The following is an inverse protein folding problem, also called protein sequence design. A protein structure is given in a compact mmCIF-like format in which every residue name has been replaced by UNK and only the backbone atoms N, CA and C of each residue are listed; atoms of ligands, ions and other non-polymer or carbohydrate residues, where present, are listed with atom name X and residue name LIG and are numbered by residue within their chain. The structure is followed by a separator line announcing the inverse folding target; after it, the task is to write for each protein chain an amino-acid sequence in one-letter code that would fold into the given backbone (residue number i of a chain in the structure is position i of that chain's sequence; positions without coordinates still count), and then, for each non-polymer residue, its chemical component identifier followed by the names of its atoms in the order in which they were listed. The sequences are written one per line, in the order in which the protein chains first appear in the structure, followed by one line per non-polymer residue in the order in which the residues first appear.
data_IF_272370425149
#
_entry.id   IF_272370425149
#
_cell.length_a   1.000
_cell.length_b   1.000
_cell.length_c   1.000
_cell.angle_alpha   90.00
_cell.angle_beta   90.00
_cell.angle_gamma   90.00
#
_symmetry.space_group_name_H-M   'P 1'
#
loop_
_entity.id
_entity.type
_entity.pdbx_description
1 polymer ?
#
# COMPACT_ATOMS: atom_id res chain seq x y z
N UNK A 1 -2.19 -0.91 -34.29
CA UNK A 1 -1.31 -0.63 -33.49
C UNK A 1 -1.54 -1.45 -31.86
N UNK A 2 -1.41 -2.59 -31.93
CA UNK A 2 -1.83 -3.51 -30.32
C UNK A 2 -0.24 -3.38 -30.23
N UNK A 3 -0.17 -2.45 -29.01
CA UNK A 3 1.18 -2.13 -28.22
C UNK A 3 1.33 -3.71 -27.79
N UNK A 4 2.13 -4.27 -27.30
CA UNK A 4 2.33 -5.54 -27.08
C UNK A 4 2.56 -5.10 -25.70
N UNK A 5 1.84 -5.86 -24.37
CA UNK A 5 1.90 -5.75 -22.92
C UNK A 5 2.76 -6.45 -22.89
N UNK A 6 4.09 -6.07 -22.51
CA UNK A 6 5.50 -6.82 -22.23
C UNK A 6 5.39 -7.25 -21.05
N UNK A 7 5.79 -8.96 -21.01
CA UNK A 7 5.27 -9.59 -19.91
C UNK A 7 6.38 -8.71 -18.89
N UNK A 8 6.09 -7.78 -17.95
CA UNK A 8 7.24 -7.12 -16.87
C UNK A 8 6.87 -8.54 -16.10
N UNK A 9 8.48 -9.43 -15.59
CA UNK A 9 8.63 -10.50 -14.88
C UNK A 9 8.62 -9.53 -13.80
N UNK A 10 6.99 -10.26 -13.26
CA UNK A 10 6.29 -9.72 -12.25
C UNK A 10 6.05 -9.70 -10.71
N UNK A 11 7.29 -8.68 -11.14
CA UNK A 11 7.25 -7.65 -9.45
C UNK A 11 6.43 -7.01 -9.51
N UNK A 12 5.30 -6.69 -8.44
CA UNK A 12 4.73 -5.49 -7.89
C UNK A 12 5.68 -4.47 -7.84
N UNK A 13 4.69 -3.37 -7.89
CA UNK A 13 5.45 -1.88 -7.97
C UNK A 13 5.34 -1.70 -6.47
N UNK A 14 6.68 -0.89 -5.95
CA UNK A 14 6.58 -0.74 -4.51
C UNK A 14 5.31 0.13 -4.11
N UNK A 15 4.62 0.81 -4.76
CA UNK A 15 3.53 1.49 -4.44
C UNK A 15 2.07 0.77 -3.83
N UNK A 16 2.40 -0.67 -4.23
CA UNK A 16 1.02 -1.53 -3.57
C UNK A 16 1.85 -2.41 -2.67
N UNK A 17 2.88 -2.32 -1.89
CA UNK A 17 3.11 -2.60 -0.15
C UNK A 17 2.79 -1.50 0.49
N UNK A 18 2.26 -2.06 1.54
CA UNK A 18 2.06 -1.19 2.90
C UNK A 18 3.17 -1.00 3.52
N UNK A 19 3.17 0.44 3.84
CA UNK A 19 4.97 0.82 4.87
C UNK A 19 4.58 0.24 5.92
N UNK A 20 3.54 -0.31 6.65
CA UNK A 20 3.44 -1.35 7.68
C UNK A 20 4.30 -2.50 8.14
N UNK A 21 3.13 -3.17 7.32
CA UNK A 21 3.47 -4.76 7.38
C UNK A 21 4.53 -4.65 5.96
N UNK A 22 4.62 -4.34 5.21
CA UNK A 22 5.34 -4.56 4.01
C UNK A 22 5.26 -6.02 2.99
N UNK A 23 3.78 -6.00 3.09
CA UNK A 23 2.81 -6.92 2.27
C UNK A 23 2.44 -6.08 1.09
N UNK A 24 1.70 -6.91 0.15
CA UNK A 24 0.93 -5.74 -0.65
C UNK A 24 -0.24 -5.72 -0.24
N UNK A 25 -0.58 -4.57 -0.12
CA UNK A 25 -2.13 -4.02 0.02
C UNK A 25 -3.10 -4.86 -0.31
N UNK A 26 -4.06 -5.37 0.51
CA UNK A 26 -5.34 -6.02 -0.22
C UNK A 26 -6.46 -5.06 -0.31
N UNK A 27 -6.75 -4.07 0.53
CA UNK A 27 -7.61 -2.84 1.09
C UNK A 27 -7.14 -1.67 1.44
N UNK A 28 -6.43 -1.28 0.53
CA UNK A 28 -5.95 0.33 -0.05
C UNK A 28 -6.63 1.16 1.17
N UNK A 29 -5.94 2.06 1.88
CA UNK A 29 -6.84 2.88 2.92
C UNK A 29 -5.85 4.63 2.60
N UNK A 30 -6.11 6.08 2.58
CA UNK A 30 -5.49 7.00 2.65
C UNK A 30 -5.69 7.34 3.75
N UNK A 31 -4.86 7.96 4.38
CA UNK A 31 -4.15 8.88 5.52
C UNK A 31 -4.60 10.02 5.10
N UNK A 32 -5.31 11.10 5.74
CA UNK A 32 -4.89 12.36 5.57
C UNK A 32 -3.76 13.17 4.61
N UNK A 33 -2.45 12.89 5.28
CA UNK A 33 -1.40 13.24 4.52
C UNK A 33 -0.79 12.29 3.55
N UNK A 34 -1.96 11.63 2.67
CA UNK A 34 -1.54 11.12 1.44
C UNK A 34 -1.00 9.80 1.75
N UNK A 35 -0.55 9.64 2.30
CA UNK A 35 -0.08 7.96 2.36
C UNK A 35 -1.12 7.00 2.34
N UNK A 36 -0.61 5.85 2.01
CA UNK A 36 -1.41 4.71 1.78
C UNK A 36 -1.17 3.52 2.58
N UNK A 37 -2.28 2.76 3.55
CA UNK A 37 -1.58 1.37 4.47
C UNK A 37 -2.49 0.38 3.69
N UNK A 38 -2.37 -0.81 4.30
CA UNK A 38 -3.25 -2.05 4.62
C UNK A 38 -4.23 -1.37 5.54
N UNK A 39 -5.84 -1.11 5.32
CA UNK A 39 -6.79 -0.61 6.39
C UNK A 39 -6.16 -1.20 7.90
N UNK A 40 -6.20 -2.86 8.26
CA UNK A 40 -5.99 -3.37 9.59
C UNK A 40 -4.62 -3.02 9.95
N UNK A 41 -3.71 -2.89 9.11
CA UNK A 41 -2.30 -2.10 9.85
C UNK A 41 -2.77 -0.60 10.26
N UNK A 42 -3.10 0.28 9.42
CA UNK A 42 -3.58 1.79 9.95
C UNK A 42 -4.18 1.55 11.35
N UNK A 43 -5.13 1.02 11.39
CA UNK A 43 -6.37 0.89 12.13
C UNK A 43 -5.72 0.84 13.51
N UNK A 44 -4.63 -0.47 13.23
CA UNK A 44 -4.13 -1.26 14.79
C UNK A 44 -3.11 0.18 15.54
N UNK A 45 -2.41 0.16 14.46
CA UNK A 45 -1.40 1.62 14.46
C UNK A 45 -1.93 2.70 15.24
N UNK A 46 -2.99 3.18 14.89
CA UNK A 46 -4.07 4.50 15.46
C UNK A 46 -4.67 4.35 16.89
N UNK A 47 -4.89 2.74 16.99
CA UNK A 47 -5.46 2.75 18.33
C UNK A 47 -4.11 3.43 19.81
N UNK A 48 -2.93 3.27 19.40
CA UNK A 48 -1.92 3.60 20.33
C UNK A 48 -0.63 4.99 19.86
N UNK A 49 -1.43 5.39 18.66
CA UNK A 49 -0.60 6.49 18.09
C UNK A 49 -1.70 7.53 17.38
N UNK A 50 -1.44 8.84 17.76
CA UNK A 50 -1.98 10.03 17.06
C UNK A 50 -1.62 10.12 15.62
N UNK A 51 -0.67 9.77 15.01
CA UNK A 51 0.11 10.20 14.12
C UNK A 51 -0.05 9.07 13.00
N UNK A 52 0.48 9.48 11.87
CA UNK A 52 0.95 8.36 10.76
C UNK A 52 1.96 7.61 11.40
N UNK A 53 2.23 6.35 10.69
CA UNK A 53 3.31 5.79 10.68
C UNK A 53 4.51 5.90 10.10
#
# INVERSE_FOLDING_TARGET
SKRPMMANNGKALPAFFCPVTNEIMRDPVCTSDGKTYEREAIETWLKNHDTSP
#
